data_IF_963573012068
#
_entry.id   IF_963573012068
#
_cell.length_a   1.000
_cell.length_b   1.000
_cell.length_c   1.000
_cell.angle_alpha   90.00
_cell.angle_beta   90.00
_cell.angle_gamma   90.00
#
_symmetry.space_group_name_H-M   'P 1'
#
loop_
_entity.id
_entity.type
_entity.pdbx_description
1 polymer ?
#
# COMPACT_ATOMS: atom_id res chain seq x y z
N UNK A 1 -70.41 -37.29 9.01
CA UNK A 1 -70.28 -36.46 9.76
C UNK A 1 -69.22 -35.09 9.29
N UNK A 2 -69.26 -34.49 8.34
CA UNK A 2 -69.10 -33.17 8.45
C UNK A 2 -68.64 -32.09 9.92
N UNK A 3 -67.78 -31.28 9.68
CA UNK A 3 -68.76 -30.14 8.81
C UNK A 3 -66.71 -29.40 8.41
N UNK A 4 -66.96 -28.39 6.82
CA UNK A 4 -66.35 -27.63 6.78
C UNK A 4 -66.16 -26.23 7.38
N UNK A 5 -65.03 -25.88 7.10
CA UNK A 5 -65.11 -24.25 7.41
C UNK A 5 -63.78 -23.65 6.84
N UNK A 6 -64.12 -22.63 5.57
CA UNK A 6 -63.47 -22.11 4.83
C UNK A 6 -63.10 -20.63 5.63
N UNK A 7 -61.94 -20.01 5.66
CA UNK A 7 -62.06 -18.71 5.91
C UNK A 7 -60.45 -18.20 4.81
N UNK A 8 -61.21 -17.47 4.04
CA UNK A 8 -59.90 -16.40 3.05
C UNK A 8 -59.51 -15.45 3.57
N UNK A 9 -58.41 -15.53 3.05
CA UNK A 9 -57.00 -14.14 2.75
C UNK A 9 -57.93 -13.09 2.41
N UNK A 10 -57.24 -11.88 2.76
CA UNK A 10 -57.74 -10.99 2.21
C UNK A 10 -56.17 -10.43 1.50
N UNK A 11 -56.58 -10.06 0.17
CA UNK A 11 -55.59 -9.24 -0.81
C UNK A 11 -55.00 -8.19 -0.35
N UNK A 12 -53.87 -7.10 -0.65
CA UNK A 12 -53.13 -6.04 -0.07
C UNK A 12 -53.74 -5.27 -1.43
N UNK A 13 -54.66 -4.31 -0.83
CA UNK A 13 -55.18 -3.27 -2.56
C UNK A 13 -53.76 -2.69 -3.22
N UNK A 14 -52.94 -2.71 -4.15
CA UNK A 14 -52.48 -1.61 -4.56
C UNK A 14 -52.99 0.03 -4.63
N UNK A 15 -52.32 0.96 -3.96
CA UNK A 15 -52.51 2.17 -4.59
C UNK A 15 -51.42 2.71 -5.27
N UNK A 16 -52.39 2.81 -5.98
CA UNK A 16 -51.72 3.56 -7.49
C UNK A 16 -51.45 5.63 -7.10
N UNK A 17 -49.95 5.79 -6.75
CA UNK A 17 -49.35 7.10 -6.59
C UNK A 17 -49.54 7.77 -7.81
N UNK A 18 -50.04 8.54 -8.88
CA UNK A 18 -49.98 9.30 -9.86
C UNK A 18 -48.78 10.51 -9.79
N UNK A 19 -47.86 10.73 -10.81
CA UNK A 19 -46.77 11.55 -10.54
C UNK A 19 -47.74 12.71 -11.13
N UNK A 20 -47.77 13.91 -10.62
CA UNK A 20 -47.57 15.16 -11.49
C UNK A 20 -46.31 15.92 -11.25
N UNK A 21 -46.33 16.24 -12.63
CA UNK A 21 -44.20 16.96 -12.89
C UNK A 21 -44.59 18.20 -12.61
N UNK A 22 -44.08 18.47 -11.85
CA UNK A 22 -43.83 20.35 -12.06
C UNK A 22 -42.16 20.23 -11.94
N UNK A 23 -42.07 20.96 -13.41
CA UNK A 23 -40.42 21.23 -13.51
C UNK A 23 -40.41 22.86 -12.73
N UNK A 24 -39.52 23.13 -12.09
CA UNK A 24 -38.91 24.15 -11.97
C UNK A 24 -37.62 24.37 -12.03
N UNK A 25 -37.32 25.47 -12.84
CA UNK A 25 -35.50 25.83 -13.37
C UNK A 25 -35.17 25.99 -12.38
N UNK A 26 -33.68 25.62 -12.13
CA UNK A 26 -32.93 26.28 -11.10
C UNK A 26 -32.63 27.80 -11.43
N UNK A 27 -32.29 29.04 -10.83
CA UNK A 27 -32.10 30.00 -11.22
C UNK A 27 -30.25 30.21 -11.36
N UNK A 28 -30.02 31.15 -12.61
CA UNK A 28 -29.29 31.95 -13.33
C UNK A 28 -28.81 32.53 -12.39
N UNK A 29 -27.38 32.68 -12.02
CA UNK A 29 -26.41 33.57 -11.45
C UNK A 29 -25.84 34.39 -12.68
N UNK A 30 -25.96 35.80 -12.83
CA UNK A 30 -25.87 36.53 -14.04
C UNK A 30 -24.34 36.88 -13.18
N UNK A 31 -23.26 36.83 -14.18
CA UNK A 31 -22.42 37.66 -14.08
C UNK A 31 -21.44 38.91 -14.35
N UNK A 32 -22.24 39.71 -13.46
CA UNK A 32 -21.63 41.59 -13.80
C UNK A 32 -20.19 41.30 -13.57
N UNK A 33 -19.31 42.02 -14.39
CA UNK A 33 -17.74 42.54 -14.57
C UNK A 33 -17.75 43.72 -13.44
N UNK A 34 -16.85 43.55 -12.05
CA UNK A 34 -16.25 44.73 -11.54
C UNK A 34 -15.31 45.19 -12.12
N UNK A 35 -15.52 46.73 -12.10
CA UNK A 35 -14.45 47.30 -13.53
C UNK A 35 -13.09 47.90 -11.74
N UNK A 36 -12.08 48.11 -12.69
CA UNK A 36 -11.00 48.54 -11.74
C UNK A 36 -11.20 50.02 -11.25
N UNK A 37 -10.54 49.99 -10.22
CA UNK A 37 -9.84 51.77 -10.13
C UNK A 37 -8.63 51.61 -9.53
N UNK A 38 -7.70 52.46 -10.01
CA UNK A 38 -6.25 52.55 -9.54
C UNK A 38 -5.83 53.54 -8.54
N UNK A 39 -5.87 53.78 -7.17
CA UNK A 39 -5.14 54.74 -6.78
C UNK A 39 -4.66 54.22 -5.28
N UNK A 40 -4.10 53.40 -4.42
CA UNK A 40 -3.21 53.90 -3.57
C UNK A 40 -1.29 53.82 -3.17
N UNK A 41 -1.00 54.71 -3.46
CA UNK A 41 0.90 55.70 -2.84
C UNK A 41 1.51 54.15 -2.42
N UNK A 42 2.62 53.93 -2.96
CA UNK A 42 3.74 53.66 -2.48
C UNK A 42 4.20 54.04 -1.10
N UNK A 43 4.32 52.81 -0.17
CA UNK A 43 5.65 53.18 0.65
C UNK A 43 6.61 52.20 0.70
N UNK A 44 8.04 52.88 0.21
CA UNK A 44 8.95 52.04 0.61
C UNK A 44 9.30 51.82 2.29
N UNK A 45 9.39 50.50 2.66
CA UNK A 45 9.82 50.20 3.59
C UNK A 45 11.51 49.36 3.07
N UNK A 46 12.55 50.13 4.03
CA UNK A 46 13.52 49.58 3.95
C UNK A 46 13.85 47.85 3.68
N UNK A 47 15.36 47.29 3.01
CA UNK A 47 15.56 46.15 2.97
C UNK A 47 17.05 46.07 4.32
N UNK A 48 16.50 45.85 4.77
CA UNK A 48 17.91 45.19 5.87
C UNK A 48 18.64 44.05 5.56
N UNK A 49 19.62 44.64 4.83
CA UNK A 49 20.74 43.75 4.89
C UNK A 49 20.96 42.45 5.69
N UNK A 50 20.96 41.08 5.29
CA UNK A 50 21.81 40.49 6.27
C UNK A 50 23.25 39.59 5.99
N UNK A 51 23.94 39.91 6.51
CA UNK A 51 25.27 39.47 6.18
C UNK A 51 25.38 37.96 5.66
N UNK A 52 26.37 37.73 4.09
CA UNK A 52 26.53 36.44 3.65
C UNK A 52 27.46 36.52 4.46
N UNK A 53 27.54 34.75 4.80
CA UNK A 53 28.12 33.60 5.32
C UNK A 53 29.76 34.33 4.60
N UNK A 54 30.80 34.56 5.28
CA UNK A 54 32.24 34.30 4.31
C UNK A 54 32.55 32.72 3.91
N UNK A 55 32.51 32.47 2.31
CA UNK A 55 33.53 31.68 2.29
C UNK A 55 34.93 31.52 2.25
N UNK A 56 35.82 30.48 3.32
CA UNK A 56 36.73 30.30 3.67
C UNK A 56 37.58 29.35 2.73
N UNK A 57 38.03 30.10 1.60
CA UNK A 57 38.83 29.12 0.72
C UNK A 57 40.17 28.74 1.27
N UNK A 58 39.79 27.09 1.80
CA UNK A 58 41.64 26.55 2.05
C UNK A 58 41.33 26.17 1.00
N UNK A 59 42.90 26.90 0.43
CA UNK A 59 43.77 26.42 -0.79
C UNK A 59 44.83 24.89 -0.10
N UNK A 60 44.63 24.11 -0.33
CA UNK A 60 45.39 22.57 -0.31
C UNK A 60 46.32 22.66 -1.23
N UNK A 61 47.35 23.24 -1.78
CA UNK A 61 48.33 22.74 -2.80
C UNK A 61 48.85 21.70 -2.42
N UNK A 62 48.42 20.47 -3.05
CA UNK A 62 49.05 19.17 -3.15
C UNK A 62 48.93 18.60 -4.26
N UNK A 63 49.22 18.78 -5.62
CA UNK A 63 49.61 17.90 -6.73
C UNK A 63 49.45 16.21 -6.78
N UNK A 64 48.35 15.78 -6.60
CA UNK A 64 48.46 14.63 -7.37
C UNK A 64 48.00 14.31 -8.62
N UNK A 65 49.57 13.83 -9.32
CA UNK A 65 49.58 13.44 -10.99
C UNK A 65 48.80 12.34 -9.97
N UNK A 66 47.18 12.41 -11.65
CA UNK A 66 46.66 10.71 -12.20
C UNK A 66 46.34 10.55 -11.52
N UNK A 67 44.84 10.79 -11.86
CA UNK A 67 43.93 9.37 -11.47
C UNK A 67 43.67 7.85 -11.81
N UNK A 68 43.61 7.18 -10.72
CA UNK A 68 43.67 5.65 -11.43
C UNK A 68 42.87 5.56 -12.67
N UNK A 69 43.47 4.83 -13.75
CA UNK A 69 42.92 4.48 -14.85
C UNK A 69 41.89 2.83 -14.53
N UNK A 70 40.41 2.95 -14.56
CA UNK A 70 39.54 1.85 -14.44
C UNK A 70 39.94 1.25 -15.57
N UNK A 71 40.08 0.19 -16.46
CA UNK A 71 39.79 -0.19 -17.17
C UNK A 71 38.51 -0.92 -16.95
N UNK A 72 37.71 -0.45 -18.02
CA UNK A 72 36.37 -0.90 -17.87
C UNK A 72 36.58 -1.98 -19.03
N UNK A 73 37.79 -2.98 -18.24
CA UNK A 73 37.12 -4.57 -19.04
C UNK A 73 35.54 -5.28 -19.09
N UNK A 74 35.09 -5.48 -20.03
CA UNK A 74 33.18 -6.38 -20.06
C UNK A 74 33.56 -7.56 -18.80
N UNK A 75 33.07 -7.34 -17.89
CA UNK A 75 33.14 -8.62 -16.86
C UNK A 75 31.83 -9.19 -17.72
N UNK A 76 31.94 -10.49 -17.62
CA UNK A 76 31.17 -11.12 -18.30
C UNK A 76 31.05 -11.96 -17.21
N UNK A 77 29.81 -11.63 -16.57
CA UNK A 77 28.86 -11.83 -15.64
C UNK A 77 28.65 -13.55 -15.12
N UNK A 78 29.93 -14.60 -15.14
CA UNK A 78 29.94 -15.68 -14.61
C UNK A 78 27.64 -16.07 -13.32
N UNK A 79 27.02 -16.57 -14.01
CA UNK A 79 26.03 -16.93 -13.26
C UNK A 79 25.78 -17.28 -12.66
N UNK A 80 26.99 -17.83 -11.92
CA UNK A 80 27.56 -18.47 -10.17
C UNK A 80 28.11 -17.68 -9.65
N UNK A 81 27.78 -16.59 -9.02
CA UNK A 81 28.52 -15.81 -8.42
C UNK A 81 28.01 -14.89 -7.70
N UNK A 82 26.32 -14.80 -8.63
CA UNK A 82 25.54 -14.62 -7.52
C UNK A 82 24.63 -15.25 -6.56
N UNK A 83 24.37 -16.08 -6.71
CA UNK A 83 23.73 -16.98 -5.61
C UNK A 83 24.56 -16.68 -4.23
N UNK A 84 25.88 -16.60 -4.20
CA UNK A 84 26.35 -16.19 -2.68
C UNK A 84 25.55 -15.21 -2.31
N UNK A 85 25.92 -13.92 -2.95
CA UNK A 85 25.50 -12.71 -2.64
C UNK A 85 24.07 -12.22 -1.58
N UNK A 86 22.86 -13.04 -2.72
CA UNK A 86 21.66 -13.06 -2.35
C UNK A 86 20.83 -14.05 -1.37
N UNK A 87 21.78 -14.85 -0.84
CA UNK A 87 21.92 -15.85 0.25
C UNK A 87 21.89 -15.24 1.53
N UNK A 88 23.36 -14.27 0.90
CA UNK A 88 23.91 -13.68 2.23
C UNK A 88 23.14 -12.43 2.94
N UNK A 89 22.54 -11.85 2.15
CA UNK A 89 21.80 -11.03 2.16
C UNK A 89 20.34 -11.37 2.69
N UNK A 90 19.77 -12.39 2.26
CA UNK A 90 18.55 -12.78 3.05
C UNK A 90 18.91 -13.26 4.55
N UNK A 91 20.16 -13.72 5.05
CA UNK A 91 20.41 -14.36 6.18
C UNK A 91 20.73 -12.88 7.04
N UNK A 92 21.25 -12.07 6.66
CA UNK A 92 21.26 -10.33 7.01
C UNK A 92 19.93 -9.99 7.14
N UNK A 93 18.78 -9.78 6.46
CA UNK A 93 17.35 -9.44 7.22
C UNK A 93 16.89 -10.23 7.60
N UNK A 94 17.30 -11.58 7.81
CA UNK A 94 16.22 -12.33 9.01
C UNK A 94 16.54 -11.69 10.30
N UNK A 95 18.02 -11.23 10.63
CA UNK A 95 18.19 -10.45 12.03
C UNK A 95 16.78 -9.84 12.51
N UNK A 96 15.97 -8.93 11.20
CA UNK A 96 15.06 -7.89 11.23
C UNK A 96 13.71 -8.88 11.48
N UNK A 97 14.05 -9.95 11.37
CA UNK A 97 12.15 -10.50 11.08
C UNK A 97 11.63 -10.02 12.54
N UNK A 98 10.05 -9.72 12.07
CA UNK A 98 9.31 -9.49 13.15
C UNK A 98 8.25 -10.61 12.99
N UNK A 99 7.94 -10.50 14.00
CA UNK A 99 6.41 -11.33 14.24
C UNK A 99 5.07 -10.93 14.04
N UNK A 100 4.04 -11.37 12.85
CA UNK A 100 3.29 -10.30 12.84
C UNK A 100 2.06 -11.13 13.00
N UNK A 101 0.80 -10.54 13.31
CA UNK A 101 -0.51 -11.06 13.35
C UNK A 101 -1.56 -10.27 12.77
N UNK A 102 -2.49 -10.78 12.10
CA UNK A 102 -3.52 -10.04 11.52
C UNK A 102 -4.73 -9.33 12.23
N UNK A 103 -5.10 -8.60 12.30
CA UNK A 103 -6.05 -7.81 13.10
C UNK A 103 -7.50 -8.33 12.38
N UNK A 104 -8.13 -9.20 13.73
CA UNK A 104 -9.83 -9.41 12.98
C UNK A 104 -10.41 -8.19 13.12
N UNK A 105 -10.28 -7.56 13.67
CA UNK A 105 -11.24 -5.95 13.93
C UNK A 105 -11.04 -5.24 12.46
N UNK A 106 -9.76 -5.29 11.87
CA UNK A 106 -9.73 -4.51 10.88
C UNK A 106 -10.38 -4.93 9.35
N UNK A 107 -10.60 -6.63 9.78
CA UNK A 107 -10.52 -7.75 8.14
C UNK A 107 -11.77 -7.62 7.67
N UNK A 108 -11.87 -7.22 6.22
CA UNK A 108 -13.21 -7.36 5.50
C UNK A 108 -13.95 -8.40 5.65
N UNK A 109 -14.72 -8.16 5.63
CA UNK A 109 -15.86 -9.41 5.71
C UNK A 109 -15.98 -10.62 4.93
N UNK A 110 -15.25 -10.52 3.74
CA UNK A 110 -15.35 -11.69 2.79
C UNK A 110 -13.90 -12.16 3.24
N UNK A 111 -13.19 -12.00 3.85
CA UNK A 111 -11.97 -12.43 4.28
C UNK A 111 -12.13 -12.97 5.75
N UNK A 112 -11.42 -14.86 5.11
CA UNK A 112 -11.69 -15.84 6.51
C UNK A 112 -10.19 -15.69 7.38
N UNK A 113 -9.84 -15.40 7.97
CA UNK A 113 -8.75 -15.63 8.80
C UNK A 113 -8.23 -17.06 9.58
N UNK A 114 -7.04 -17.48 9.28
CA UNK A 114 -6.90 -18.81 9.81
C UNK A 114 -5.70 -18.74 10.04
N UNK A 115 -4.88 -19.73 11.05
CA UNK A 115 -3.66 -19.97 11.15
C UNK A 115 -2.98 -19.22 12.51
N UNK A 116 -3.97 -19.32 13.43
CA UNK A 116 -4.03 -17.84 14.58
C UNK A 116 -3.76 -16.97 13.94
N UNK A 117 -4.33 -16.57 12.74
CA UNK A 117 -4.49 -14.98 12.62
C UNK A 117 -3.38 -14.83 11.30
N UNK A 118 -2.80 -15.74 11.08
CA UNK A 118 -1.39 -15.48 9.80
C UNK A 118 -1.67 -15.85 8.60
N UNK A 119 -3.05 -16.05 8.51
CA UNK A 119 -3.77 -16.55 7.05
C UNK A 119 -5.04 -15.84 6.76
N UNK A 120 -5.35 -14.85 5.74
CA UNK A 120 -6.20 -14.58 5.05
C UNK A 120 -6.40 -15.53 3.80
N UNK A 121 -7.54 -15.84 3.69
CA UNK A 121 -8.15 -16.36 1.79
C UNK A 121 -9.78 -15.33 1.94
N UNK A 122 -9.58 -14.75 0.57
CA UNK A 122 -11.11 -14.46 0.19
C UNK A 122 -11.79 -15.19 0.16
N UNK A 123 -12.96 -15.22 0.04
CA UNK A 123 -14.01 -16.25 -0.21
C UNK A 123 -15.51 -15.38 -0.47
N UNK A 124 -16.27 -16.13 -1.48
CA UNK A 124 -17.89 -15.42 -1.88
C UNK A 124 -18.71 -14.86 -0.38
N UNK A 125 -18.62 -15.79 0.30
CA UNK A 125 -19.60 -15.16 1.33
C UNK A 125 -18.87 -14.54 2.49
N UNK A 126 -19.94 -13.05 2.65
CA UNK A 126 -19.63 -12.79 3.92
C UNK A 126 -19.25 -13.46 5.30
N UNK A 127 -18.28 -13.17 5.93
CA UNK A 127 -18.27 -13.78 7.21
C UNK A 127 -19.31 -13.01 8.17
N UNK A 128 -19.72 -13.61 9.17
CA UNK A 128 -20.45 -13.31 10.51
C UNK A 128 -19.37 -11.96 11.55
N UNK A 129 -18.42 -11.70 11.05
CA UNK A 129 -17.88 -10.22 12.01
C UNK A 129 -18.97 -9.51 12.46
N UNK A 130 -18.64 -8.76 13.87
CA UNK A 130 -19.25 -7.99 14.60
C UNK A 130 -18.88 -6.93 13.50
N UNK A 131 -19.76 -5.70 13.15
CA UNK A 131 -19.27 -4.23 13.16
C UNK A 131 -18.31 -3.86 13.85
N UNK A 132 -17.16 -2.90 13.13
CA UNK A 132 -16.31 -2.39 13.86
C UNK A 132 -16.13 -1.23 13.39
N UNK A 133 -15.74 -0.08 13.94
CA UNK A 133 -14.91 1.47 13.15
C UNK A 133 -13.84 0.50 12.10
N UNK A 134 -12.89 0.36 12.70
CA UNK A 134 -11.48 0.05 11.94
C UNK A 134 -11.64 -0.93 10.92
N UNK A 135 -12.77 -2.14 10.62
CA UNK A 135 -13.26 -2.71 9.88
C UNK A 135 -13.24 -2.03 8.54
N UNK A 136 -12.59 -2.81 7.48
CA UNK A 136 -12.61 -2.30 5.93
C UNK A 136 -13.86 -2.76 5.12
N UNK A 137 -14.29 -2.30 4.59
CA UNK A 137 -15.93 -2.28 4.19
C UNK A 137 -16.16 -2.38 2.59
N UNK A 138 -14.65 -1.85 1.85
CA UNK A 138 -15.03 -1.78 0.43
C UNK A 138 -14.17 -2.93 -0.68
N UNK A 139 -12.44 -2.97 0.42
CA UNK A 139 -11.73 -4.41 -0.31
C UNK A 139 -11.30 -5.39 0.73
N UNK A 140 -11.35 -6.17 0.15
CA UNK A 140 -10.68 -7.34 1.09
C UNK A 140 -9.81 -7.80 0.95
N UNK A 141 -9.24 -6.40 2.69
CA UNK A 141 -7.68 -6.11 2.85
C UNK A 141 -7.94 -6.36 4.51
N UNK A 142 -6.53 -6.02 5.17
CA UNK A 142 -6.72 -6.68 6.85
C UNK A 142 -5.14 -5.71 7.27
N UNK A 143 -4.98 -5.23 8.51
CA UNK A 143 -3.75 -4.94 8.72
C UNK A 143 -3.51 -5.69 9.75
N UNK A 144 -2.03 -5.96 10.27
CA UNK A 144 -1.44 -6.39 11.07
C UNK A 144 -1.86 -5.62 12.30
N UNK A 145 -1.60 -6.36 13.76
CA UNK A 145 -1.87 -6.05 15.12
C UNK A 145 -1.01 -5.65 15.30
N UNK A 146 0.28 -5.65 15.19
CA UNK A 146 1.87 -4.96 15.35
C UNK A 146 2.09 -3.98 14.45
N UNK A 147 2.69 -2.89 15.32
CA UNK A 147 3.18 -1.79 14.34
C UNK A 147 4.00 -1.71 14.01
N UNK A 148 5.03 -1.82 12.92
CA UNK A 148 6.36 -1.65 12.52
C UNK A 148 6.98 -0.47 12.75
N UNK A 149 8.20 -1.04 13.51
CA UNK A 149 9.03 0.17 14.01
C UNK A 149 10.66 -0.44 14.10
N UNK A 150 11.36 0.78 13.66
CA UNK A 150 12.36 0.32 13.56
C UNK A 150 13.09 -0.67 12.32
N UNK A 151 13.53 -1.60 12.57
CA UNK A 151 13.83 -2.56 10.87
C UNK A 151 12.95 -3.38 11.55
N UNK A 152 12.10 -3.59 10.44
CA UNK A 152 11.42 -5.15 9.75
C UNK A 152 11.49 -5.78 9.00
N UNK A 153 11.86 -7.20 9.18
CA UNK A 153 11.60 -8.10 7.96
C UNK A 153 10.52 -9.50 8.13
N UNK A 154 9.31 -9.18 7.07
CA UNK A 154 8.74 -10.47 7.20
C UNK A 154 8.74 -11.27 5.50
N UNK A 155 8.11 -12.21 5.46
CA UNK A 155 7.99 -13.18 3.95
C UNK A 155 6.46 -13.51 4.32
N UNK A 156 5.66 -14.00 3.17
CA UNK A 156 5.03 -13.67 2.58
C UNK A 156 4.42 -14.43 1.97
N UNK A 157 3.74 -15.54 1.94
CA UNK A 157 2.84 -16.87 0.53
C UNK A 157 1.72 -16.25 0.23
N UNK A 158 1.73 -16.14 -1.11
CA UNK A 158 0.38 -16.09 -1.41
C UNK A 158 -0.11 -17.01 -2.61
N UNK A 159 -1.33 -17.40 -2.44
CA UNK A 159 -1.60 -18.09 -3.79
C UNK A 159 -3.10 -17.57 -4.71
N UNK A 160 -3.41 -18.40 -5.95
CA UNK A 160 -4.75 -17.85 -6.19
C UNK A 160 -4.40 -16.54 -7.63
N UNK A 161 -5.16 -15.85 -7.57
CA UNK A 161 -5.09 -15.04 -8.76
C UNK A 161 -4.17 -13.68 -8.59
N UNK A 162 -4.70 -13.34 -7.43
CA UNK A 162 -4.10 -11.88 -6.91
C UNK A 162 -4.06 -11.46 -5.92
N UNK A 163 -2.43 -10.85 -5.08
CA UNK A 163 -2.33 -10.51 -3.71
C UNK A 163 -1.66 -9.11 -3.71
N UNK A 164 -2.28 -8.16 -2.41
CA UNK A 164 -1.52 -7.12 -2.30
C UNK A 164 -0.62 -7.32 -1.28
N UNK A 165 0.88 -7.08 -1.15
CA UNK A 165 1.47 -7.01 0.08
C UNK A 165 2.07 -5.03 0.34
N UNK A 166 0.92 -4.97 1.18
CA UNK A 166 1.43 -3.37 2.25
C UNK A 166 2.08 -3.06 2.91
N UNK A 167 2.93 -1.35 3.05
CA UNK A 167 2.22 -0.81 4.27
C UNK A 167 1.88 0.34 4.51
N UNK A 168 1.02 0.35 5.71
CA UNK A 168 0.18 1.67 5.91
C UNK A 168 0.44 2.81 6.94
N UNK A 169 -0.12 3.79 6.67
CA UNK A 169 -0.19 4.40 8.19
C UNK A 169 -1.65 3.63 8.65
N UNK A 170 -1.84 3.56 10.50
CA UNK A 170 -3.16 3.52 10.70
C UNK A 170 -4.69 4.29 10.52
N UNK A 171 -4.12 5.43 10.20
CA UNK A 171 -5.17 6.25 9.81
C UNK A 171 -6.27 5.96 8.22
N UNK A 172 -4.88 5.36 7.59
CA UNK A 172 -5.89 4.93 6.18
C UNK A 172 -7.66 4.37 6.47
N UNK A 173 -8.24 5.18 5.41
CA UNK A 173 -9.52 5.02 5.55
C UNK A 173 -10.04 3.94 5.74
N UNK A 174 -10.82 3.30 6.57
CA UNK A 174 -11.74 2.31 6.58
C UNK A 174 -12.91 2.23 5.63
N UNK A 175 -13.81 3.16 5.69
CA UNK A 175 -14.81 3.31 5.45
C UNK A 175 -14.75 4.41 3.44
N UNK A 176 -16.25 4.11 3.09
CA UNK A 176 -15.78 5.43 1.86
C UNK A 176 -15.56 4.69 0.40
N UNK A 177 -15.26 5.30 -0.62
CA UNK A 177 -14.39 5.28 -2.19
C UNK A 177 -13.65 4.26 -1.88
N UNK A 178 -13.10 3.44 -3.21
CA UNK A 178 -12.29 2.78 -3.38
C UNK A 178 -10.97 3.13 -3.38
N UNK A 179 -10.52 4.74 -3.57
CA UNK A 179 -9.52 5.64 -4.00
C UNK A 179 -8.81 5.79 -2.44
N UNK A 180 -9.69 5.88 -1.73
CA UNK A 180 -9.50 6.48 -0.29
C UNK A 180 -8.97 5.07 0.76
N UNK A 181 -9.10 4.44 0.84
CA UNK A 181 -9.27 2.79 1.25
C UNK A 181 -8.43 1.84 0.72
N UNK A 182 -7.80 1.33 -0.35
CA UNK A 182 -7.43 0.81 -1.01
C UNK A 182 -5.86 0.72 -1.05
N UNK A 183 -5.27 0.05 -0.71
CA UNK A 183 -3.47 -0.21 -0.87
C UNK A 183 -2.95 0.36 -1.56
N UNK A 184 -2.34 1.08 -1.60
CA UNK A 184 -1.46 1.88 -2.69
C UNK A 184 -2.30 2.93 -3.66
N UNK A 185 -3.30 3.08 -3.52
CA UNK A 185 -4.66 3.85 -4.12
C UNK A 185 -4.46 5.49 -3.42
N UNK A 186 -4.13 5.45 -2.50
CA UNK A 186 -3.62 7.17 -1.71
C UNK A 186 -2.48 7.17 -1.18
N UNK A 187 -2.13 8.16 -0.60
CA UNK A 187 -1.06 8.96 0.27
C UNK A 187 -0.52 7.83 1.48
N UNK A 188 -1.31 7.50 1.77
CA UNK A 188 -1.15 7.00 3.41
C UNK A 188 -0.69 5.18 3.61
N UNK A 189 -0.77 4.76 2.00
CA UNK A 189 -0.34 3.08 1.91
C UNK A 189 0.55 3.31 0.84
N UNK A 190 1.51 2.21 0.88
CA UNK A 190 2.43 1.65 -0.48
C UNK A 190 2.33 0.36 -0.28
N UNK A 191 2.32 -0.49 -1.59
CA UNK A 191 1.77 -1.69 -1.94
C UNK A 191 2.51 -2.58 -3.18
N UNK A 192 2.94 -3.40 -2.71
CA UNK A 192 3.15 -4.49 -4.03
C UNK A 192 2.17 -5.12 -4.38
N UNK A 193 1.42 -5.24 -5.71
CA UNK A 193 0.66 -6.23 -6.22
C UNK A 193 0.96 -6.89 -6.96
N UNK A 194 0.66 -8.28 -6.40
CA UNK A 194 1.57 -9.45 -7.04
C UNK A 194 0.21 -10.31 -8.07
N UNK A 195 0.53 -10.85 -9.20
CA UNK A 195 0.10 -11.26 -10.34
C UNK A 195 0.83 -12.90 -10.62
N UNK A 196 0.36 -13.55 -11.20
CA UNK A 196 1.45 -14.61 -12.17
C UNK A 196 2.67 -13.95 -12.95
N UNK A 197 1.69 -13.17 -14.03
CA UNK A 197 2.81 -11.96 -14.39
C UNK A 197 3.42 -10.87 -14.47
N UNK A 198 2.83 -10.49 -13.40
CA UNK A 198 3.22 -9.07 -13.42
C UNK A 198 3.49 -8.40 -11.61
N UNK A 199 4.48 -7.73 -11.03
CA UNK A 199 4.60 -7.30 -10.00
C UNK A 199 4.58 -5.76 -9.69
N UNK A 200 3.72 -5.25 -9.32
CA UNK A 200 3.37 -3.44 -9.31
C UNK A 200 3.17 -3.19 -7.91
N UNK A 201 4.70 -2.24 -8.26
CA UNK A 201 4.67 -1.47 -6.84
C UNK A 201 4.18 0.16 -7.11
N UNK A 202 3.17 0.17 -6.38
CA UNK A 202 1.82 1.82 -5.80
C UNK A 202 2.00 2.33 -4.66
N UNK A 203 2.07 3.47 -5.18
CA UNK A 203 1.52 4.48 -3.72
C UNK A 203 0.70 5.72 -4.73
N UNK A 204 -0.18 6.02 -4.63
CA UNK A 204 -1.30 7.23 -4.65
C UNK A 204 -1.48 7.20 -5.94
N UNK A 205 -1.66 6.20 -6.39
CA UNK A 205 -1.89 5.37 -8.14
C UNK A 205 -0.38 5.75 -8.69
N UNK A 206 0.33 6.38 -8.34
CA UNK A 206 1.49 6.38 -9.06
C UNK A 206 2.57 4.54 -8.75
N UNK A 207 2.67 4.41 -10.11
CA UNK A 207 3.55 3.08 -9.64
C UNK A 207 4.39 2.09 -10.84
N UNK A 208 5.32 1.40 -10.48
CA UNK A 208 6.36 0.76 -11.16
C UNK A 208 6.09 -1.12 -11.64
N UNK A 209 5.64 -1.02 -12.98
CA UNK A 209 5.55 -2.34 -13.16
C UNK A 209 7.00 -3.46 -13.33
N UNK A 210 6.89 -4.24 -12.66
CA UNK A 210 7.72 -5.31 -13.17
C UNK A 210 7.41 -6.91 -13.34
N UNK A 211 8.15 -7.45 -14.35
CA UNK A 211 7.96 -8.72 -14.76
C UNK A 211 7.98 -9.22 -14.03
N UNK A 212 7.29 -10.55 -13.23
CA UNK A 212 7.52 -11.77 -12.56
C UNK A 212 7.61 -12.55 -13.13
N UNK A 213 9.00 -13.54 -12.80
CA UNK A 213 9.72 -14.57 -13.26
C UNK A 213 8.51 -15.28 -13.14
N UNK A 214 7.86 -16.34 -14.08
CA UNK A 214 6.91 -17.26 -14.03
C UNK A 214 7.92 -18.18 -13.19
N UNK A 215 9.22 -18.74 -13.19
CA UNK A 215 9.75 -20.06 -12.43
C UNK A 215 9.58 -19.24 -10.69
N UNK A 216 9.55 -18.09 -10.43
CA UNK A 216 9.61 -17.58 -9.13
C UNK A 216 8.56 -18.13 -8.10
N UNK A 217 9.07 -18.44 -7.06
CA UNK A 217 8.08 -18.96 -5.76
C UNK A 217 7.01 -17.92 -5.78
N UNK A 218 5.70 -17.89 -5.22
CA UNK A 218 4.55 -17.11 -4.82
C UNK A 218 4.62 -16.43 -3.70
N UNK A 219 6.40 -16.03 -3.61
CA UNK A 219 6.86 -15.89 -1.87
C UNK A 219 7.12 -14.16 -2.50
N UNK A 220 6.82 -13.61 -1.13
CA UNK A 220 7.59 -11.85 -1.19
C UNK A 220 8.41 -11.90 0.39
N UNK A 221 9.41 -11.44 0.25
CA UNK A 221 10.34 -10.50 1.56
C UNK A 221 9.52 -9.07 1.22
N UNK A 222 9.30 -8.90 2.27
CA UNK A 222 9.37 -7.23 2.48
C UNK A 222 10.36 -6.71 3.87
N UNK A 223 10.92 -5.82 3.46
CA UNK A 223 11.96 -5.42 4.12
C UNK A 223 11.61 -3.72 5.05
N UNK A 224 11.28 -2.94 5.43
CA UNK A 224 11.06 -1.64 6.36
C UNK A 224 12.37 -1.20 6.86
N UNK A 225 12.80 0.11 7.18
CA UNK A 225 13.91 0.75 7.84
C UNK A 225 12.93 1.68 8.08
N UNK A 226 12.56 2.16 9.27
CA UNK A 226 11.12 3.30 9.35
C UNK A 226 12.73 4.39 9.36
N UNK A 227 13.45 4.54 10.36
CA UNK A 227 14.74 5.14 10.77
C UNK A 227 15.21 5.96 9.21
N UNK A 228 15.55 4.94 8.55
CA UNK A 228 15.74 4.93 7.15
C UNK A 228 15.14 5.96 5.78
N UNK A 229 13.71 5.44 6.16
CA UNK A 229 13.07 5.99 4.93
C UNK A 229 12.73 5.05 3.93
N UNK A 230 13.30 3.86 4.13
CA UNK A 230 13.10 2.73 2.96
C UNK A 230 12.08 1.37 3.08
N UNK A 231 11.62 1.27 2.17
CA UNK A 231 10.75 0.28 2.21
C UNK A 231 11.25 -0.54 0.50
N UNK A 232 11.09 -1.71 0.85
CA UNK A 232 12.05 -3.10 -0.14
C UNK A 232 11.21 -4.00 -0.17
N UNK A 233 11.03 -4.73 -1.27
CA UNK A 233 10.50 -5.48 -1.96
C UNK A 233 11.30 -6.75 -2.74
N UNK A 234 11.20 -7.97 -2.18
CA UNK A 234 11.48 -9.18 -2.81
C UNK A 234 11.09 -10.02 -3.62
N UNK A 235 11.59 -10.67 -4.30
CA UNK A 235 11.33 -12.25 -5.01
C UNK A 235 11.41 -13.07 -4.02
N UNK A 236 11.22 -14.29 -3.06
CA UNK A 236 11.75 -15.00 -2.50
C UNK A 236 11.77 -16.46 -3.11
N UNK A 237 12.91 -17.04 -4.04
CA UNK A 237 13.01 -18.26 -4.15
C UNK A 237 12.39 -19.39 -3.68
N UNK A 238 12.39 -20.87 -4.01
CA UNK A 238 12.18 -22.10 -3.11
C UNK A 238 13.56 -22.26 -2.38
N UNK A 239 14.85 -22.18 -3.29
CA UNK A 239 16.11 -22.41 -2.44
C UNK A 239 16.18 -21.15 -1.36
N UNK A 240 15.45 -20.40 -1.22
CA UNK A 240 15.39 -19.50 -0.34
C UNK A 240 16.49 -18.43 -0.24
N UNK A 241 16.23 -17.74 -2.30
CA UNK A 241 16.84 -16.36 -2.49
C UNK A 241 16.27 -15.36 -2.92
N UNK A 242 17.26 -14.36 -2.31
CA UNK A 242 16.53 -12.89 -2.55
C UNK A 242 16.91 -12.17 -3.83
N UNK A 243 15.69 -12.10 -4.30
CA UNK A 243 15.78 -11.02 -5.99
C UNK A 243 15.54 -9.92 -5.53
N UNK A 244 15.76 -8.80 -5.22
CA UNK A 244 15.57 -7.72 -5.50
C UNK A 244 14.35 -7.25 -6.23
N UNK A 245 13.14 -6.54 -6.00
CA UNK A 245 12.29 -6.02 -6.79
C UNK A 245 12.06 -4.56 -7.24
N UNK A 246 12.00 -3.92 -5.84
CA UNK A 246 11.81 -2.27 -5.82
C UNK A 246 11.98 -1.99 -4.14
N UNK A 247 12.81 -0.90 -4.40
CA UNK A 247 13.11 0.31 -2.88
C UNK A 247 12.38 1.30 -3.46
N UNK A 248 11.38 1.72 -2.30
CA UNK A 248 10.89 3.25 -2.01
C UNK A 248 11.74 4.00 -1.20
N UNK A 249 12.31 5.48 -1.33
CA UNK A 249 12.27 6.08 -0.15
C UNK A 249 11.99 7.10 -0.12
N UNK A 250 11.00 7.12 1.62
CA UNK A 250 9.91 7.85 2.25
C UNK A 250 10.21 7.92 3.14
N UNK A 251 9.42 9.51 3.50
CA UNK A 251 9.90 10.10 4.67
C UNK A 251 8.62 9.89 5.67
N UNK A 252 8.49 8.85 6.89
CA UNK A 252 7.65 8.20 7.23
C UNK A 252 7.24 9.51 8.43
N UNK A 253 5.98 9.52 8.78
CA UNK A 253 5.51 10.57 9.47
C UNK A 253 4.93 10.33 10.70
N UNK A 254 4.43 8.56 10.10
CA UNK A 254 3.25 7.99 11.23
C UNK A 254 4.17 6.77 11.65
N UNK A 255 2.84 5.86 12.64
CA UNK A 255 3.82 4.51 12.59
C UNK A 255 2.90 3.43 11.93
N UNK A 256 3.61 2.83 11.17
CA UNK A 256 3.61 1.62 9.92
C UNK A 256 2.84 0.52 10.20
N UNK A 257 2.00 0.07 9.94
CA UNK A 257 1.58 -1.32 10.07
C UNK A 257 1.67 -2.18 8.87
N UNK A 258 1.98 -3.58 8.69
CA UNK A 258 2.03 -3.91 7.53
C UNK A 258 0.36 -4.85 7.11
N UNK A 259 0.07 -4.30 5.50
CA UNK A 259 -1.24 -4.69 5.05
C UNK A 259 -1.51 -5.76 4.03
N UNK A 260 -2.50 -6.37 3.93
CA UNK A 260 -2.43 -7.46 3.04
C UNK A 260 -4.24 -7.60 2.80
N UNK A 261 -3.77 -7.64 1.30
CA UNK A 261 -4.98 -7.74 0.35
C UNK A 261 -5.16 -8.63 -0.58
N UNK A 262 -6.69 -9.28 -0.93
CA UNK A 262 -6.47 -10.42 -2.02
C UNK A 262 -7.58 -10.71 -2.21
N UNK A 263 -7.60 -11.00 -3.65
CA UNK A 263 -9.05 -10.97 -4.20
C UNK A 263 -9.81 -12.46 -4.60
N UNK A 264 -10.67 -12.31 -5.23
CA UNK A 264 -11.46 -13.96 -5.14
C UNK A 264 -10.57 -15.63 -5.27
N UNK A 265 -10.81 -16.45 -4.43
CA UNK A 265 -9.75 -17.67 -4.61
C UNK A 265 -8.31 -17.18 -4.30
N UNK A 266 -8.53 -16.08 -3.66
CA UNK A 266 -7.08 -15.68 -3.35
C UNK A 266 -6.59 -15.98 -2.29
N UNK A 267 -5.25 -15.85 -1.31
CA UNK A 267 -4.97 -16.05 -0.14
C UNK A 267 -3.13 -15.52 0.02
N UNK A 268 -3.14 -14.66 1.67
CA UNK A 268 -1.90 -14.87 1.83
C UNK A 268 -1.88 -15.48 3.31
N UNK A 269 -0.29 -16.07 3.05
CA UNK A 269 0.01 -16.55 4.69
C UNK A 269 1.00 -15.82 5.38
N UNK A 270 1.48 -15.10 6.20
CA UNK A 270 2.63 -14.74 6.92
C UNK A 270 3.62 -16.39 7.05
N UNK A 271 5.12 -16.19 7.18
CA UNK A 271 5.79 -17.36 7.23
C UNK A 271 6.55 -16.89 7.84
N UNK A 272 6.91 -18.02 9.02
CA UNK A 272 7.48 -18.04 9.86
C UNK A 272 9.03 -18.22 9.70
N UNK A 273 9.40 -16.88 9.95
CA UNK A 273 10.87 -16.89 9.83
C UNK A 273 12.34 -17.23 10.97
N UNK A 274 12.68 -18.24 10.93
CA UNK A 274 13.52 -18.78 12.02
C UNK A 274 14.21 -17.66 11.49
N UNK A 275 14.85 -16.68 13.17
CA UNK A 275 15.66 -16.08 13.36
C UNK A 275 17.26 -17.08 13.71
#
# INVERSE_FOLDING_TARGET
>A
MEISDRSSSPDPSCVSLKSDASMQNPPKFSAEPVTSDPSITRRKSQISSFPEPSCVSLKSDRSMDNPPKFSAEPVTSDPSVDHGGEKMMRAGLRKYACDLTLDPNTAHTQLVLSDENKKITCVEDRQPYPDHPERFDEAPQVLSVESLTGRCYWETEWSGYYACISVSYKGINRKGGRDECVFGCNDESWCLDCTDNIFFVRHNYDGTEMPADPSSSKRVGVYVDVSAGSLSFYSVSDTHTLTHLHTLNITFTEPLYAGFGVDHDSSVSLCDIKR
#
